data_IF_361226530043
#
_entry.id   IF_361226530043
#
_cell.length_a   1.000
_cell.length_b   1.000
_cell.length_c   1.000
_cell.angle_alpha   90.00
_cell.angle_beta   90.00
_cell.angle_gamma   90.00
#
_symmetry.space_group_name_H-M   'P 1'
#
loop_
_entity.id
_entity.type
_entity.pdbx_description
1 polymer ?
#
# COMPACT_ATOMS: atom_id res chain seq x y z
N UNK A 1 13.24 -9.77 0.89
CA UNK A 1 13.11 -10.39 -0.50
C UNK A 1 11.44 -10.68 -0.67
N UNK A 2 11.23 -11.14 -1.71
CA UNK A 2 9.81 -11.89 -1.62
C UNK A 2 9.97 -13.25 -1.89
N UNK A 3 9.53 -14.19 -1.56
CA UNK A 3 9.64 -15.65 -2.02
C UNK A 3 9.10 -15.98 -2.78
N UNK A 4 7.81 -15.49 -3.38
CA UNK A 4 6.64 -15.97 -4.52
C UNK A 4 6.99 -14.97 -5.36
N UNK A 5 7.50 -15.24 -6.54
CA UNK A 5 7.60 -14.21 -7.62
C UNK A 5 6.34 -14.01 -8.30
N UNK A 6 5.32 -15.10 -8.42
CA UNK A 6 4.24 -15.34 -9.38
C UNK A 6 2.64 -14.54 -8.78
N UNK A 7 3.28 -14.06 -8.01
CA UNK A 7 1.79 -12.86 -6.73
C UNK A 7 2.53 -11.33 -7.23
N UNK A 8 1.85 -10.81 -7.29
CA UNK A 8 2.29 -9.49 -7.27
C UNK A 8 2.58 -9.33 -5.65
N UNK A 9 3.80 -8.12 -5.84
CA UNK A 9 4.50 -8.03 -4.66
C UNK A 9 3.86 -6.36 -4.07
N UNK A 10 3.20 -6.12 -2.95
CA UNK A 10 3.05 -4.98 -2.06
C UNK A 10 4.02 -4.05 -1.38
N UNK A 11 4.19 -3.17 -1.49
CA UNK A 11 5.05 -2.15 -0.48
C UNK A 11 4.23 -0.85 0.28
N UNK A 12 5.01 -0.34 1.60
CA UNK A 12 4.81 0.71 1.45
C UNK A 12 5.75 1.90 1.25
N UNK A 13 5.49 3.32 1.12
CA UNK A 13 6.33 3.91 1.13
C UNK A 13 6.54 4.82 1.43
N UNK A 14 6.90 5.52 2.51
CA UNK A 14 6.79 7.04 2.94
C UNK A 14 7.93 7.64 3.29
N UNK A 15 7.56 8.95 3.49
CA UNK A 15 9.00 10.11 3.82
C UNK A 15 8.75 10.60 4.91
N UNK A 16 7.75 10.25 5.96
CA UNK A 16 7.29 10.21 7.11
C UNK A 16 6.25 10.69 7.34
N UNK A 17 5.49 12.05 6.15
CA UNK A 17 4.18 12.69 6.30
C UNK A 17 3.26 12.41 5.44
N UNK A 18 3.77 12.05 3.86
CA UNK A 18 3.34 11.71 3.03
C UNK A 18 3.86 10.06 2.73
N UNK A 19 2.72 9.33 2.37
CA UNK A 19 2.71 8.20 1.76
C UNK A 19 2.03 7.10 0.83
N UNK A 20 2.62 6.60 0.12
CA UNK A 20 2.05 5.53 -1.14
C UNK A 20 2.38 4.31 -0.50
N UNK A 21 0.87 3.30 -1.53
CA UNK A 21 0.79 2.17 -1.77
C UNK A 21 1.78 1.73 -3.20
N UNK A 22 2.76 0.76 -3.51
CA UNK A 22 2.87 0.42 -4.51
C UNK A 22 2.56 -1.30 -4.88
N UNK A 23 2.11 -1.62 -5.83
CA UNK A 23 1.96 -2.69 -6.60
C UNK A 23 3.28 -3.10 -7.86
N UNK A 24 3.72 -3.64 -7.16
CA UNK A 24 5.05 -4.40 -8.40
C UNK A 24 4.25 -5.87 -8.65
N UNK A 25 4.45 -5.78 -10.15
CA UNK A 25 4.19 -7.20 -11.01
C UNK A 25 5.12 -7.65 -11.90
N UNK A 26 5.93 -8.81 -11.13
CA UNK A 26 6.79 -9.45 -12.43
C UNK A 26 6.47 -10.23 -13.41
N UNK A 27 6.29 -9.96 -14.70
CA UNK A 27 6.46 -10.46 -16.11
C UNK A 27 7.48 -10.19 -16.53
N UNK A 28 7.41 -10.91 -17.84
CA UNK A 28 8.91 -10.12 -18.80
C UNK A 28 9.37 -8.73 -18.45
N UNK A 29 8.08 -8.06 -17.75
CA UNK A 29 8.80 -6.70 -17.35
C UNK A 29 8.73 -6.64 -15.93
N UNK A 30 9.13 -5.52 -15.25
CA UNK A 30 8.71 -5.29 -13.90
C UNK A 30 7.25 -3.76 -14.17
N UNK A 31 6.20 -4.06 -13.81
CA UNK A 31 5.24 -2.88 -14.05
C UNK A 31 4.59 -2.40 -12.43
N UNK A 32 4.90 -1.03 -12.15
CA UNK A 32 4.66 -0.54 -11.15
C UNK A 32 3.15 0.25 -11.44
N UNK A 33 2.69 -0.03 -10.30
CA UNK A 33 1.07 0.72 -10.09
C UNK A 33 1.13 1.40 -8.45
N UNK A 34 0.52 2.25 -8.49
CA UNK A 34 0.30 2.84 -7.33
C UNK A 34 -0.72 3.74 -6.56
N UNK A 35 -1.24 3.56 -5.17
CA UNK A 35 -2.28 4.36 -4.89
C UNK A 35 -2.15 5.46 -4.96
N UNK A 36 -3.35 6.61 -5.00
CA UNK A 36 -3.16 8.17 -4.68
C UNK A 36 -2.10 8.43 -3.71
N UNK A 37 -1.84 9.74 -3.39
CA UNK A 37 -1.00 9.97 -2.48
C UNK A 37 -1.51 10.59 -1.26
N UNK A 38 -1.17 9.71 0.25
CA UNK A 38 -1.95 10.23 1.14
C UNK A 38 -1.04 11.48 2.07
N UNK A 39 -1.72 11.86 2.68
CA UNK A 39 -0.63 12.77 3.88
C UNK A 39 -1.64 12.65 4.98
N UNK A 40 -0.75 12.90 6.33
CA UNK A 40 -1.07 13.13 7.29
C UNK A 40 -1.36 14.52 7.96
N UNK A 41 -0.74 15.57 7.02
CA UNK A 41 -1.03 16.96 7.35
C UNK A 41 -2.78 17.31 6.39
N UNK A 42 -3.45 16.34 5.32
CA UNK A 42 -5.02 16.58 5.25
C UNK A 42 -5.37 17.04 6.28
N UNK A 43 -6.69 18.31 5.94
CA UNK A 43 -7.44 18.16 7.15
C UNK A 43 -8.71 17.11 8.07
N UNK A 44 -8.34 15.88 6.62
CA UNK A 44 -8.90 15.02 7.27
C UNK A 44 -8.47 13.71 7.19
N UNK A 45 -7.12 13.75 7.75
CA UNK A 45 -5.86 13.02 8.23
C UNK A 45 -6.11 11.36 7.50
N UNK A 46 -5.68 11.34 6.04
CA UNK A 46 -6.10 10.24 5.48
C UNK A 46 -5.35 8.86 6.12
N UNK A 47 -4.36 8.61 7.44
CA UNK A 47 -4.00 8.11 7.63
C UNK A 47 -5.47 7.22 8.42
N UNK A 48 -6.23 8.05 8.77
CA UNK A 48 -7.44 7.51 9.47
C UNK A 48 -8.43 6.35 8.88
N UNK A 49 -8.72 6.66 7.43
CA UNK A 49 -9.07 5.85 6.29
C UNK A 49 -8.47 4.80 6.00
N UNK A 50 -7.14 4.60 5.56
CA UNK A 50 -6.27 3.89 5.93
C UNK A 50 -6.07 2.67 6.64
N UNK A 51 -5.98 3.47 8.02
CA UNK A 51 -6.24 2.48 9.16
C UNK A 51 -7.58 1.93 9.34
N UNK A 52 -8.55 2.56 9.49
CA UNK A 52 -10.38 1.64 9.14
C UNK A 52 -9.97 0.06 8.27
N UNK A 53 -9.69 0.87 7.32
CA UNK A 53 -9.68 -0.14 5.88
C UNK A 53 -8.45 -1.21 6.54
N UNK A 54 -7.52 -1.34 7.18
CA UNK A 54 -6.15 -2.67 7.56
C UNK A 54 -7.04 -3.40 8.45
N UNK A 55 -7.74 -2.66 9.21
CA UNK A 55 -8.75 -2.71 10.58
C UNK A 55 -10.20 -4.07 9.72
N UNK A 56 -10.82 -3.59 8.66
CA UNK A 56 -11.56 -4.77 8.40
C UNK A 56 -11.08 -5.47 7.65
N UNK A 57 -9.88 -5.63 7.16
CA UNK A 57 -8.87 -6.94 6.52
C UNK A 57 -8.27 -7.79 7.44
N UNK A 58 -8.24 -7.62 8.57
CA UNK A 58 -7.82 -8.05 9.83
C UNK A 58 -8.75 -8.78 10.51
N UNK A 59 -10.34 -8.73 10.27
CA UNK A 59 -11.20 -9.63 10.50
C UNK A 59 -11.36 -10.49 9.67
N UNK A 60 -10.92 -10.60 8.87
CA UNK A 60 -11.22 -11.61 7.49
C UNK A 60 -9.87 -12.49 7.25
N UNK A 61 -9.18 -12.38 8.04
CA UNK A 61 -7.72 -13.21 8.25
C UNK A 61 -8.26 -14.40 9.39
N UNK A 62 -9.15 -13.97 10.27
CA UNK A 62 -9.38 -14.79 11.08
C UNK A 62 -10.65 -15.86 10.34
#
# INVERSE_FOLDING_TARGET
ASPNLEKPNYGFVTNGTDFIFLKLIKQEKLVYSESDLFSMRRRHNDLWNVLQILKGLSRLVI
#
